data_IF_518555329230
#
_entry.id   IF_518555329230
#
_cell.length_a   1.000
_cell.length_b   1.000
_cell.length_c   1.000
_cell.angle_alpha   90.00
_cell.angle_beta   90.00
_cell.angle_gamma   90.00
#
_symmetry.space_group_name_H-M   'P 1'
#
loop_
_entity.id
_entity.type
_entity.pdbx_description
1 polymer ?
#
# COMPACT_ATOMS: atom_id res chain seq x y z
N UNK A 1 -20.71 -63.86 49.23
CA UNK A 1 -21.29 -63.22 48.47
C UNK A 1 -20.85 -61.36 48.54
N UNK A 2 -19.73 -61.10 47.95
CA UNK A 2 -20.19 -59.06 48.15
C UNK A 2 -19.00 -58.84 47.20
N UNK A 3 -19.76 -57.72 46.38
CA UNK A 3 -19.50 -57.47 45.01
C UNK A 3 -18.40 -56.11 45.02
N UNK A 4 -17.44 -56.24 43.92
CA UNK A 4 -16.36 -55.17 43.35
C UNK A 4 -16.69 -54.13 43.02
N UNK A 5 -15.97 -53.17 43.77
CA UNK A 5 -15.91 -52.15 42.43
C UNK A 5 -14.42 -51.28 42.92
N UNK A 6 -13.76 -50.98 41.58
CA UNK A 6 -12.34 -50.68 41.78
C UNK A 6 -12.46 -48.74 41.66
N UNK A 7 -11.78 -48.40 42.45
CA UNK A 7 -11.68 -46.95 42.37
C UNK A 7 -10.80 -46.27 41.56
N UNK A 8 -10.89 -45.23 40.46
CA UNK A 8 -10.44 -45.83 39.27
C UNK A 8 -8.96 -44.66 39.82
N UNK A 9 -7.54 -44.48 39.19
CA UNK A 9 -6.59 -43.80 39.46
C UNK A 9 -7.04 -42.78 38.76
N UNK A 10 -7.15 -41.26 39.12
CA UNK A 10 -6.89 -40.11 38.56
C UNK A 10 -5.27 -40.03 37.58
N UNK A 11 -5.38 -40.35 36.54
CA UNK A 11 -4.62 -40.08 35.31
C UNK A 11 -3.97 -38.35 35.55
N UNK A 12 -2.79 -38.39 35.45
CA UNK A 12 -2.38 -36.65 35.44
C UNK A 12 -2.28 -36.68 33.73
N UNK A 13 -3.35 -35.66 33.42
CA UNK A 13 -3.14 -35.09 31.99
C UNK A 13 -3.06 -34.12 32.51
N UNK A 14 -1.83 -33.48 32.76
CA UNK A 14 -1.76 -31.76 32.81
C UNK A 14 -2.50 -31.14 31.97
N UNK A 15 -2.93 -29.66 32.66
CA UNK A 15 -2.99 -28.76 32.11
C UNK A 15 -2.33 -28.37 30.54
N UNK A 16 -3.52 -28.56 28.94
CA UNK A 16 -2.93 -28.34 28.50
C UNK A 16 -3.11 -26.78 28.41
N UNK A 17 -1.87 -25.75 28.55
CA UNK A 17 -1.41 -24.46 28.43
C UNK A 17 -1.73 -24.36 27.28
N UNK A 18 -2.80 -23.47 27.06
CA UNK A 18 -3.05 -22.94 25.91
C UNK A 18 -2.08 -22.29 25.40
N UNK A 19 -1.21 -22.25 24.52
CA UNK A 19 0.22 -21.40 24.41
C UNK A 19 -0.45 -20.50 23.06
N UNK A 20 -1.03 -19.23 23.91
CA UNK A 20 -0.31 -18.05 22.72
C UNK A 20 0.43 -18.21 22.78
N UNK A 21 0.20 -17.40 20.74
CA UNK A 21 1.72 -17.41 19.80
C UNK A 21 2.41 -16.63 20.35
N UNK A 22 3.61 -16.88 20.85
CA UNK A 22 4.48 -14.82 21.34
C UNK A 22 4.75 -14.41 20.16
N UNK A 23 3.97 -13.04 20.55
CA UNK A 23 4.57 -11.80 19.75
C UNK A 23 5.72 -11.90 19.14
N UNK A 24 6.49 -12.79 18.76
CA UNK A 24 7.68 -12.81 17.73
C UNK A 24 7.05 -14.14 16.55
N UNK A 25 6.26 -14.79 16.80
CA UNK A 25 5.30 -15.39 15.71
C UNK A 25 4.55 -14.78 15.00
N UNK A 26 4.17 -13.69 14.59
CA UNK A 26 3.86 -12.74 13.65
C UNK A 26 5.22 -12.47 12.30
N UNK A 27 5.69 -13.67 12.22
CA UNK A 27 6.58 -13.48 10.95
C UNK A 27 5.96 -14.68 9.71
N UNK A 28 5.29 -14.35 8.98
CA UNK A 28 5.33 -15.07 7.89
C UNK A 28 3.84 -15.40 8.05
N UNK A 29 2.58 -15.11 7.56
CA UNK A 29 1.16 -15.20 7.73
C UNK A 29 1.16 -16.28 6.37
N UNK A 30 2.04 -17.17 5.75
CA UNK A 30 2.22 -18.57 4.79
C UNK A 30 0.73 -18.76 4.79
N UNK A 31 -0.38 -19.25 3.90
CA UNK A 31 -1.37 -19.82 3.58
C UNK A 31 -1.34 -20.93 3.09
N UNK A 32 -1.39 -21.95 3.35
CA UNK A 32 -1.83 -23.59 2.60
C UNK A 32 -2.94 -23.05 2.18
N UNK A 33 -3.46 -23.60 0.66
CA UNK A 33 -4.73 -23.62 -0.07
C UNK A 33 -4.84 -24.78 -0.71
N UNK A 34 -5.43 -26.11 -0.37
CA UNK A 34 -5.77 -26.44 -1.11
C UNK A 34 -6.65 -26.65 -2.15
N UNK A 35 -5.42 -26.74 -3.00
CA UNK A 35 -6.69 -27.04 -4.88
C UNK A 35 -6.50 -28.27 -4.75
N UNK A 36 -7.55 -28.29 -6.05
CA UNK A 36 -8.04 -29.63 -6.78
C UNK A 36 -6.54 -30.35 -7.44
N UNK A 37 -5.80 -29.93 -7.65
CA UNK A 37 -4.44 -30.54 -8.20
C UNK A 37 -3.29 -30.99 -7.13
N UNK A 38 -3.49 -30.02 -6.39
CA UNK A 38 -2.09 -29.74 -5.33
C UNK A 38 -2.55 -29.01 -4.47
N UNK A 39 -1.81 -28.67 -3.27
CA UNK A 39 -1.79 -28.32 -2.34
C UNK A 39 -0.26 -27.29 -2.16
N UNK A 40 -0.64 -25.79 -2.46
CA UNK A 40 0.12 -24.73 -2.24
C UNK A 40 0.49 -24.06 -1.46
N UNK A 41 1.71 -23.45 -0.68
CA UNK A 41 1.72 -22.33 -0.07
C UNK A 41 2.13 -21.13 -0.40
N UNK A 42 0.88 -19.85 -0.42
CA UNK A 42 0.85 -18.70 -0.82
C UNK A 42 1.61 -17.65 0.33
N UNK A 43 2.99 -17.69 -0.01
CA UNK A 43 3.78 -16.75 0.95
C UNK A 43 3.69 -15.36 0.88
N UNK A 44 3.76 -14.62 1.77
CA UNK A 44 3.93 -13.23 2.03
C UNK A 44 5.34 -12.91 0.92
N UNK A 45 5.43 -11.61 0.34
CA UNK A 45 6.64 -10.93 -0.01
C UNK A 45 7.56 -10.43 0.48
N UNK A 46 8.52 -10.64 0.42
CA UNK A 46 10.01 -10.06 1.46
C UNK A 46 9.84 -8.73 0.47
N UNK A 47 10.48 -7.98 1.76
CA UNK A 47 9.98 -6.08 1.85
C UNK A 47 11.32 -5.97 0.25
N UNK A 48 12.57 -6.40 -0.50
CA UNK A 48 13.09 -6.38 -1.31
C UNK A 48 12.50 -6.81 -2.51
N UNK A 49 12.08 -8.39 -2.09
CA UNK A 49 11.48 -8.47 -3.41
C UNK A 49 9.88 -7.95 -3.62
N UNK A 50 9.10 -7.23 -2.92
CA UNK A 50 8.00 -6.32 -3.32
C UNK A 50 8.55 -5.36 -3.86
N UNK A 51 9.82 -4.51 -3.79
CA UNK A 51 10.92 -3.32 -4.00
C UNK A 51 10.55 -3.92 -5.64
N UNK A 52 10.94 -5.13 -6.21
CA UNK A 52 11.26 -5.52 -7.28
C UNK A 52 10.14 -5.56 -8.30
N UNK A 53 8.83 -5.94 -7.45
CA UNK A 53 7.81 -6.25 -8.00
C UNK A 53 7.03 -5.10 -7.95
N UNK A 54 7.24 -3.48 -7.73
CA UNK A 54 6.61 -3.12 -7.57
C UNK A 54 6.41 -1.96 -9.59
N UNK A 55 7.68 -2.08 -10.12
CA UNK A 55 6.93 -1.98 -11.65
C UNK A 55 5.78 -2.70 -12.14
N UNK A 56 6.09 -3.94 -12.25
CA UNK A 56 4.55 -4.93 -12.30
C UNK A 56 3.13 -4.78 -11.67
N UNK A 57 3.82 -4.37 -10.06
CA UNK A 57 1.89 -3.63 -9.45
C UNK A 57 1.81 -2.75 -9.73
N UNK A 58 2.05 -1.90 -10.49
CA UNK A 58 1.68 -0.26 -11.07
C UNK A 58 0.26 -0.27 -11.35
N UNK A 59 -0.26 -1.34 -12.04
CA UNK A 59 -1.64 -1.13 -12.97
C UNK A 59 -2.68 -1.41 -11.28
N UNK A 60 -2.22 -2.15 -10.47
CA UNK A 60 -2.90 -2.16 -9.37
C UNK A 60 -2.77 -1.29 -8.69
N UNK A 61 -2.07 -0.83 -7.96
CA UNK A 61 -1.30 0.13 -7.43
C UNK A 61 -2.15 1.25 -7.43
N UNK A 62 -2.05 1.54 -8.88
CA UNK A 62 -2.59 3.06 -9.48
C UNK A 62 -4.17 3.05 -9.41
N UNK A 63 -5.01 1.86 -9.58
CA UNK A 63 -6.15 1.70 -9.28
C UNK A 63 -6.78 1.50 -8.08
N UNK A 64 -5.99 1.02 -6.96
CA UNK A 64 -6.08 1.10 -5.07
C UNK A 64 -6.32 3.01 -5.02
N UNK A 65 -5.14 3.56 -5.54
CA UNK A 65 -4.64 4.39 -5.15
C UNK A 65 -5.96 5.72 -5.93
N UNK A 66 -6.39 5.81 -6.94
CA UNK A 66 -8.24 6.33 -7.45
C UNK A 66 -9.05 6.06 -6.33
N UNK A 67 -9.13 4.67 -5.82
CA UNK A 67 -10.54 4.13 -5.00
C UNK A 67 -10.35 4.99 -3.75
N UNK A 68 -8.84 5.06 -3.17
CA UNK A 68 -8.25 5.82 -1.48
C UNK A 68 -8.68 7.20 -2.13
N UNK A 69 -8.20 7.84 -3.06
CA UNK A 69 -8.40 9.20 -3.68
C UNK A 69 -9.64 9.49 -2.89
N UNK A 70 -10.61 8.75 -3.84
CA UNK A 70 -11.90 8.63 -3.92
C UNK A 70 -12.66 8.45 -2.29
N UNK A 71 -12.15 8.26 -1.25
CA UNK A 71 -12.69 7.79 -0.27
C UNK A 71 -13.12 6.32 0.28
N UNK A 72 -12.88 5.66 -1.02
CA UNK A 72 -13.13 4.10 -0.69
C UNK A 72 -12.04 3.05 -0.60
N UNK A 73 -12.40 1.93 0.25
CA UNK A 73 -10.55 1.32 0.59
C UNK A 73 -11.46 -0.19 -0.77
N UNK A 74 -9.94 -0.64 -1.26
CA UNK A 74 -10.25 -1.43 -2.55
C UNK A 74 -11.27 -3.13 -1.83
N UNK A 75 -12.09 -3.38 -2.44
CA UNK A 75 -12.55 -5.00 -1.86
C UNK A 75 -11.70 -5.67 -2.73
N UNK A 76 -12.49 -6.57 -3.33
CA UNK A 76 -11.48 -7.89 -3.42
C UNK A 76 -12.02 -7.87 -5.03
N UNK A 77 -13.60 -7.81 -4.92
CA UNK A 77 -13.98 -7.53 -6.41
C UNK A 77 -13.14 -6.61 -7.34
N UNK A 78 -13.22 -5.68 -6.93
CA UNK A 78 -12.55 -4.26 -7.52
C UNK A 78 -11.27 -4.72 -7.70
N UNK A 79 -10.50 -5.86 -7.07
CA UNK A 79 -8.94 -6.05 -7.03
C UNK A 79 -9.36 -7.10 -8.37
N UNK A 80 -9.73 -8.05 -8.27
CA UNK A 80 -10.41 -9.01 -9.00
C UNK A 80 -10.43 -8.42 -10.76
N UNK A 81 -11.38 -7.54 -10.70
CA UNK A 81 -11.87 -6.75 -11.95
C UNK A 81 -10.40 -6.25 -12.50
N UNK A 82 -9.82 -5.62 -11.53
CA UNK A 82 -8.50 -5.10 -12.29
C UNK A 82 -7.33 -5.86 -12.62
N UNK A 83 -7.01 -7.13 -11.91
CA UNK A 83 -6.46 -8.18 -11.94
C UNK A 83 -7.43 -8.86 -13.60
N UNK A 84 -8.59 -8.93 -13.76
CA UNK A 84 -8.70 -9.75 -15.27
C UNK A 84 -8.48 -8.80 -16.06
N UNK A 85 -8.70 -7.14 -16.24
CA UNK A 85 -7.91 -6.56 -17.15
C UNK A 85 -6.55 -6.57 -17.25
N UNK A 86 -5.79 -6.82 -16.70
CA UNK A 86 -4.79 -6.62 -16.63
C UNK A 86 -3.32 -8.31 -16.63
N UNK A 87 -4.43 -9.07 -16.99
CA UNK A 87 -4.24 -10.54 -16.75
C UNK A 87 -2.33 -10.73 -16.81
N UNK A 88 -1.91 -10.45 -17.91
CA UNK A 88 -0.92 -10.85 -18.50
C UNK A 88 0.26 -10.09 -17.72
N UNK A 89 0.07 -8.98 -17.26
CA UNK A 89 0.70 -8.16 -16.63
C UNK A 89 0.50 -8.52 -14.94
N UNK A 90 -0.15 -8.91 -14.59
CA UNK A 90 -0.78 -9.20 -12.92
C UNK A 90 -0.52 -10.30 -13.03
N UNK A 91 -1.13 -11.66 -13.60
CA UNK A 91 -0.53 -12.71 -12.90
C UNK A 91 0.71 -13.34 -12.57
N UNK A 92 1.54 -12.78 -13.06
CA UNK A 92 3.26 -13.55 -12.40
C UNK A 92 3.08 -12.63 -10.96
N UNK A 93 2.84 -11.91 -10.62
CA UNK A 93 2.47 -11.34 -9.53
C UNK A 93 2.24 -12.68 -8.06
N UNK A 94 1.03 -13.17 -8.83
CA UNK A 94 0.61 -14.31 -8.01
C UNK A 94 1.24 -15.74 -7.82
N UNK A 95 1.71 -16.17 -9.20
CA UNK A 95 2.46 -17.33 -9.35
C UNK A 95 3.82 -17.57 -8.28
N UNK A 96 4.31 -15.95 -8.56
CA UNK A 96 5.73 -15.75 -7.49
C UNK A 96 5.35 -16.16 -6.26
N UNK A 97 4.30 -16.11 -5.77
CA UNK A 97 3.83 -16.06 -4.08
C UNK A 97 3.93 -17.36 -3.89
N UNK A 98 3.37 -18.50 -5.01
CA UNK A 98 3.39 -19.86 -4.83
C UNK A 98 4.65 -20.48 -5.40
N UNK A 99 5.72 -19.85 -5.44
CA UNK A 99 6.86 -20.66 -6.47
C UNK A 99 6.36 -21.32 -7.38
N UNK A 100 5.63 -20.86 -8.29
CA UNK A 100 4.97 -21.76 -9.74
C UNK A 100 5.04 -20.56 -11.28
N UNK A 101 4.89 -21.02 -12.31
CA UNK A 101 5.23 -20.03 -13.42
C UNK A 101 3.48 -19.98 -13.88
N UNK A 102 3.34 -19.09 -14.52
CA UNK A 102 2.12 -18.57 -15.16
C UNK A 102 1.37 -20.15 -16.07
N UNK A 103 2.35 -21.00 -16.47
CA UNK A 103 1.56 -22.26 -17.27
C UNK A 103 1.13 -22.79 -16.32
N UNK A 104 1.83 -23.46 -15.09
CA UNK A 104 0.73 -23.91 -13.99
C UNK A 104 -0.64 -23.53 -13.38
N UNK A 105 -1.23 -21.76 -13.44
CA UNK A 105 -2.00 -20.99 -13.80
C UNK A 105 -3.08 -22.14 -14.67
N UNK A 106 -3.01 -22.30 -15.98
CA UNK A 106 -3.57 -22.98 -16.97
C UNK A 106 -4.03 -24.11 -16.68
N UNK A 107 -3.24 -24.76 -15.96
CA UNK A 107 -3.92 -26.07 -15.22
C UNK A 107 -5.09 -26.19 -14.30
N UNK A 108 -4.94 -24.63 -13.69
CA UNK A 108 -6.65 -24.63 -12.51
C UNK A 108 -7.66 -24.63 -13.22
N UNK A 109 -8.89 -25.70 -12.26
CA UNK A 109 -10.01 -24.94 -12.62
C UNK A 109 -10.00 -23.34 -12.34
N UNK A 110 -11.72 -22.75 -12.51
CA UNK A 110 -12.09 -21.84 -12.26
C UNK A 110 -11.99 -21.24 -10.75
N UNK A 111 -12.33 -21.89 -10.04
CA UNK A 111 -12.58 -22.35 -8.55
C UNK A 111 -11.47 -22.35 -8.07
N UNK A 112 -10.25 -22.90 -8.31
CA UNK A 112 -9.10 -23.25 -8.02
C UNK A 112 -8.16 -22.14 -8.00
N UNK A 113 -8.49 -21.16 -9.03
CA UNK A 113 -8.21 -19.97 -9.38
C UNK A 113 -8.80 -19.31 -8.70
N UNK A 114 -9.56 -19.06 -8.23
CA UNK A 114 -10.27 -18.36 -7.77
C UNK A 114 -9.81 -18.32 -6.51
N UNK A 115 -9.98 -19.52 -5.73
CA UNK A 115 -9.47 -19.93 -4.15
C UNK A 115 -7.83 -19.22 -4.57
N UNK A 116 -6.84 -19.33 -5.31
CA UNK A 116 -5.96 -19.20 -4.98
C UNK A 116 -5.71 -17.18 -4.87
N UNK A 117 -6.07 -16.52 -5.83
CA UNK A 117 -6.12 -14.98 -5.97
C UNK A 117 -6.79 -14.64 -4.86
N UNK A 118 -8.38 -15.06 -3.81
CA UNK A 118 -8.35 -14.61 -2.67
C UNK A 118 -7.56 -15.16 -1.57
N UNK A 119 -6.77 -16.39 -1.50
CA UNK A 119 -5.49 -16.28 -0.44
C UNK A 119 -4.68 -14.94 -1.03
N UNK A 120 -4.22 -15.05 -1.91
CA UNK A 120 -2.94 -14.11 -2.51
C UNK A 120 -3.23 -12.76 -2.47
N UNK A 121 -4.50 -12.52 -2.25
CA UNK A 121 -4.80 -10.95 -1.66
C UNK A 121 -4.75 -11.05 -0.32
N UNK A 122 -5.16 -12.23 0.22
CA UNK A 122 -5.41 -11.93 1.54
C UNK A 122 -4.00 -11.65 2.61
N UNK A 123 -2.84 -12.58 1.68
CA UNK A 123 -1.86 -12.32 2.23
C UNK A 123 -1.05 -10.96 1.86
N UNK A 124 -1.48 -10.76 0.26
CA UNK A 124 -0.30 -9.86 -0.08
C UNK A 124 -0.83 -8.51 -0.53
N UNK A 125 -2.09 -8.29 0.08
CA UNK A 125 -2.91 -7.49 -0.31
C UNK A 125 -2.39 -6.02 0.41
N UNK A 126 -1.82 -5.66 1.25
CA UNK A 126 -1.65 -4.68 2.64
C UNK A 126 -0.63 -4.28 1.62
N UNK A 127 0.67 -4.96 0.71
CA UNK A 127 1.60 -4.10 0.48
C UNK A 127 0.66 -3.38 -0.67
N UNK A 128 0.27 -3.72 -1.63
CA UNK A 128 -0.44 -2.98 -2.57
C UNK A 128 -1.47 -1.41 -1.73
N UNK A 129 -2.10 -1.90 -1.11
CA UNK A 129 -2.90 -1.17 -0.10
C UNK A 129 -1.94 0.05 0.84
N UNK A 130 -0.78 -0.15 1.03
CA UNK A 130 0.23 0.66 1.95
C UNK A 130 1.10 1.70 1.33
N UNK A 131 1.09 1.11 -0.12
CA UNK A 131 1.82 1.63 -1.52
C UNK A 131 0.92 2.91 -1.56
N UNK A 132 -0.37 2.19 -2.36
CA UNK A 132 -1.52 3.26 -2.90
C UNK A 132 -2.02 4.58 -1.46
N UNK A 133 -1.79 4.25 -0.62
CA UNK A 133 -2.00 4.74 0.84
C UNK A 133 -0.83 6.08 0.68
N UNK A 134 0.46 5.99 0.77
CA UNK A 134 1.44 6.37 0.41
C UNK A 134 1.67 7.72 -0.51
N UNK A 135 1.12 6.62 -1.75
CA UNK A 135 0.81 7.35 -2.95
C UNK A 135 0.08 8.80 -3.02
N UNK A 136 -1.10 8.38 -2.71
CA UNK A 136 -2.33 9.16 -2.26
C UNK A 136 -2.04 10.45 -1.60
N UNK A 137 -1.56 10.23 -0.65
CA UNK A 137 -1.38 11.02 0.45
C UNK A 137 0.13 12.40 -0.31
N UNK A 138 0.89 11.22 -0.55
CA UNK A 138 1.86 12.54 -1.57
C UNK A 138 1.50 13.47 -2.47
N UNK A 139 0.19 12.92 -3.31
CA UNK A 139 -0.24 13.76 -4.43
C UNK A 139 -1.47 14.72 -3.59
N UNK A 140 -2.04 13.81 -2.43
CA UNK A 140 -2.59 15.22 -1.38
C UNK A 140 -1.70 16.31 -1.03
N UNK A 141 -0.93 15.76 -0.48
CA UNK A 141 0.65 16.75 -0.05
C UNK A 141 0.69 17.98 -1.43
N UNK A 142 1.23 17.08 -2.09
CA UNK A 142 1.59 17.96 -3.42
C UNK A 142 0.35 19.13 -3.63
N UNK A 143 -0.61 18.73 -4.07
CA UNK A 143 -1.84 19.53 -4.95
C UNK A 143 -2.26 20.58 -3.36
N UNK A 144 -1.87 20.44 -2.18
CA UNK A 144 -1.97 21.51 -1.52
C UNK A 144 -1.37 22.56 -1.24
N UNK A 145 0.44 22.33 -1.13
CA UNK A 145 1.44 22.91 -2.04
C UNK A 145 1.45 23.86 -2.83
N UNK A 146 0.74 23.38 -4.30
CA UNK A 146 0.93 24.17 -5.29
C UNK A 146 -0.79 25.02 -4.99
N UNK A 147 -1.61 24.66 -4.02
CA UNK A 147 -2.65 25.81 -3.83
C UNK A 147 -2.39 27.04 -2.62
N UNK A 148 -1.33 27.04 -2.26
CA UNK A 148 -0.60 28.00 -1.36
C UNK A 148 -0.27 28.73 -2.33
N UNK A 149 -1.03 30.29 -2.54
CA UNK A 149 -0.37 31.61 -2.87
C UNK A 149 1.04 31.41 -2.47
N UNK A 150 2.19 32.35 -3.80
CA UNK A 150 3.11 32.42 -3.03
C UNK A 150 2.94 33.59 -2.37
N UNK A 151 3.04 33.58 -0.88
CA UNK A 151 2.54 35.02 -0.20
C UNK A 151 3.85 35.73 0.23
N UNK A 152 4.29 36.56 -1.34
CA UNK A 152 5.10 36.91 -1.34
C UNK A 152 5.22 38.05 -2.70
N UNK A 153 4.45 38.39 -3.07
CA UNK A 153 4.39 39.66 -3.70
C UNK A 153 3.36 40.74 -2.85
N UNK A 154 4.06 41.03 -1.82
CA UNK A 154 3.71 42.24 -1.17
C UNK A 154 4.50 43.60 -2.10
N UNK A 155 3.47 43.77 -3.12
CA UNK A 155 3.44 45.24 -3.53
C UNK A 155 3.94 46.32 -2.93
N UNK A 156 5.28 46.50 -3.33
CA UNK A 156 6.02 47.86 -2.74
C UNK A 156 5.24 48.81 -3.70
N UNK A 157 4.88 49.85 -3.34
CA UNK A 157 4.35 50.75 -3.74
C UNK A 157 5.47 51.20 -4.81
N UNK A 158 4.57 52.01 -5.97
CA UNK A 158 5.59 52.39 -7.25
C UNK A 158 5.72 54.15 -6.37
N UNK A 159 7.68 53.94 -6.72
CA UNK A 159 8.37 55.05 -5.91
C UNK A 159 8.39 56.59 -7.28
N UNK A 160 7.24 57.11 -6.97
CA UNK A 160 7.07 58.12 -7.86
C UNK A 160 8.43 59.35 -7.82
N UNK A 161 9.23 59.31 -9.28
CA UNK A 161 9.63 60.11 -9.14
C UNK A 161 9.77 61.47 -8.90
N UNK A 162 9.85 62.12 -7.85
CA UNK A 162 9.86 63.60 -8.18
C UNK A 162 11.05 63.99 -8.43
N UNK A 163 11.00 64.56 -9.16
CA UNK A 163 12.31 65.26 -10.14
C UNK A 163 12.56 66.66 -9.28
N UNK A 164 13.20 67.07 -9.22
CA UNK A 164 14.19 68.44 -7.93
C UNK A 164 15.05 68.96 -9.19
N UNK A 165 14.21 69.45 -10.49
CA UNK A 165 14.79 70.29 -11.04
C UNK A 165 16.29 70.96 -10.59
N UNK A 166 17.13 71.76 -11.32
CA UNK A 166 18.57 71.74 -10.60
C UNK A 166 18.07 73.84 -10.23
N UNK A 167 18.43 73.97 -9.26
CA UNK A 167 18.48 75.35 -8.55
C UNK A 167 19.91 75.78 -9.64
N UNK A 168 19.18 76.52 -10.59
CA UNK A 168 19.92 77.81 -11.33
C UNK A 168 19.63 78.99 -10.33
N UNK A 169 20.40 79.60 -10.17
CA UNK A 169 20.28 80.40 -9.12
C UNK A 169 22.03 81.10 -9.76
N UNK A 170 22.09 81.98 -10.87
CA UNK A 170 23.07 82.84 -11.44
C UNK A 170 23.65 83.72 -10.27
N UNK A 171 24.64 83.83 -10.05
CA UNK A 171 25.41 85.44 -9.78
C UNK A 171 24.45 86.70 -9.36
N UNK A 172 25.31 87.45 -8.54
CA UNK A 172 25.15 88.95 -7.73
C UNK A 172 26.03 89.57 -9.14
N UNK A 173 24.83 91.00 -9.08
CA UNK A 173 26.03 92.27 -9.00
C UNK A 173 25.99 93.25 -7.70
N UNK A 174 26.93 93.29 -6.95
CA UNK A 174 28.08 94.27 -7.01
C UNK A 174 27.36 95.72 -6.55
N UNK A 175 27.86 96.04 -5.07
CA UNK A 175 27.88 97.50 -4.39
C UNK A 175 29.29 98.01 -4.52
N UNK A 176 29.63 99.20 -5.48
CA UNK A 176 30.65 100.36 -4.68
C UNK A 176 32.01 99.79 -5.72
#
# INVERSE_FOLDING_TARGET
MAQVTPKQPRSAKQKAAQQQPSDLEVLHPEREVKLSVDTVTVREYGNVEWLRLLPQAEPLVANITAMLSAGAPPSYEDVLAVIAHHTDGLLPLVVQSVDRDVDWVETLNSNDLEALLMHWWGVNGHFFVNRAKNRAMAQYQEAMAARKPLAGEKSTPPSSPTATGPATSATTPTDS
#
